data_IF_136136032623
#
_entry.id   IF_136136032623
#
_cell.length_a   1.000
_cell.length_b   1.000
_cell.length_c   1.000
_cell.angle_alpha   90.00
_cell.angle_beta   90.00
_cell.angle_gamma   90.00
#
_symmetry.space_group_name_H-M   'P 1'
#
loop_
_entity.id
_entity.type
_entity.pdbx_description
1 polymer ?
#
# COMPACT_ATOMS: atom_id res chain seq x y z
N UNK A 1 31.02 59.28 8.32
CA UNK A 1 31.69 57.90 7.76
C UNK A 1 30.95 56.49 8.64
N UNK A 2 30.70 56.47 9.97
CA UNK A 2 30.05 55.50 10.89
C UNK A 2 28.58 55.24 10.09
N UNK A 3 27.73 56.06 9.98
CA UNK A 3 26.24 56.10 9.49
C UNK A 3 26.23 55.64 8.16
N UNK A 4 27.11 55.79 7.25
CA UNK A 4 27.13 55.05 5.80
C UNK A 4 27.67 53.51 5.87
N UNK A 5 27.98 53.18 7.19
CA UNK A 5 28.84 52.02 7.12
C UNK A 5 27.44 51.11 7.85
N UNK A 6 26.71 51.51 8.82
CA UNK A 6 25.45 51.05 9.36
C UNK A 6 24.37 50.47 8.20
N UNK A 7 24.30 51.84 7.51
CA UNK A 7 23.01 51.45 6.11
C UNK A 7 23.74 50.33 5.05
N UNK A 8 24.78 50.35 4.75
CA UNK A 8 25.65 49.23 3.95
C UNK A 8 25.22 48.04 4.79
N UNK A 9 25.25 47.78 5.84
CA UNK A 9 24.95 46.49 7.13
C UNK A 9 23.69 46.43 7.00
N UNK A 10 22.74 47.08 6.90
CA UNK A 10 21.30 46.83 7.01
C UNK A 10 21.44 46.11 5.29
N UNK A 11 21.51 46.75 4.14
CA UNK A 11 21.19 46.20 3.08
C UNK A 11 21.86 44.44 2.69
N UNK A 12 23.16 44.35 3.30
CA UNK A 12 23.68 43.52 3.38
C UNK A 12 22.93 42.19 4.28
N UNK A 13 22.74 42.38 5.28
CA UNK A 13 21.50 41.83 6.09
C UNK A 13 20.39 41.02 5.62
N UNK A 14 19.29 42.46 4.72
CA UNK A 14 18.29 42.26 4.07
C UNK A 14 18.84 41.74 2.68
N UNK A 15 19.58 41.62 2.05
CA UNK A 15 19.50 40.55 0.91
C UNK A 15 19.92 39.46 1.21
N UNK A 16 20.54 39.12 2.26
CA UNK A 16 20.83 37.80 2.75
C UNK A 16 19.60 36.56 2.98
N UNK A 17 18.48 37.59 3.45
CA UNK A 17 17.22 37.08 4.04
C UNK A 17 16.48 36.66 3.20
N UNK A 18 16.58 37.09 1.31
CA UNK A 18 15.47 36.78 0.41
C UNK A 18 16.20 35.41 0.27
N UNK A 19 17.63 35.40 -0.09
CA UNK A 19 18.77 34.16 -0.49
C UNK A 19 17.88 32.43 0.12
N UNK A 20 17.00 32.38 1.05
CA UNK A 20 16.85 31.31 1.60
C UNK A 20 15.84 30.47 1.00
N UNK A 21 14.70 30.85 0.46
CA UNK A 21 13.89 30.32 -0.62
C UNK A 21 14.54 29.94 -1.82
N UNK A 22 14.94 28.17 -1.40
CA UNK A 22 14.90 27.19 -2.83
C UNK A 22 13.83 26.56 -3.11
N UNK A 23 13.45 26.77 -4.11
CA UNK A 23 12.71 26.29 -4.94
C UNK A 23 12.60 24.51 -5.59
N UNK A 24 14.20 24.09 -4.94
CA UNK A 24 14.50 22.92 -5.46
C UNK A 24 13.55 22.17 -5.35
N UNK A 25 12.78 21.40 -6.53
CA UNK A 25 12.22 20.24 -6.11
C UNK A 25 12.81 18.74 -5.95
N UNK A 26 12.72 18.20 -5.06
CA UNK A 26 13.68 17.09 -4.58
C UNK A 26 13.71 16.33 -6.07
N UNK A 27 14.88 14.99 -6.31
CA UNK A 27 15.06 14.67 -7.26
C UNK A 27 13.96 13.86 -7.90
N UNK A 28 13.26 13.34 -8.69
CA UNK A 28 11.99 12.43 -8.24
C UNK A 28 12.96 11.53 -9.35
N UNK A 29 12.95 10.08 -9.07
CA UNK A 29 12.58 9.15 -10.11
C UNK A 29 11.91 9.29 -11.58
N UNK A 30 12.39 8.56 -12.25
CA UNK A 30 11.58 8.43 -13.75
C UNK A 30 9.91 7.36 -13.66
N UNK A 31 9.33 8.36 -14.28
CA UNK A 31 8.12 7.63 -14.36
C UNK A 31 8.02 5.75 -14.87
N UNK A 32 7.38 5.40 -13.80
CA UNK A 32 7.28 4.06 -14.37
C UNK A 32 6.05 3.66 -15.33
N UNK A 33 6.62 3.61 -16.38
CA UNK A 33 5.53 3.21 -17.45
C UNK A 33 4.60 2.36 -17.90
N UNK A 34 5.41 0.86 -16.70
CA UNK A 34 4.86 -0.52 -17.17
C UNK A 34 4.08 -0.82 -15.61
N UNK A 35 3.48 0.14 -15.03
CA UNK A 35 2.72 -0.50 -14.10
C UNK A 35 1.44 -1.41 -13.48
N UNK A 36 1.32 -2.10 -14.76
CA UNK A 36 0.46 -3.68 -14.54
C UNK A 36 1.26 -4.71 -14.35
N UNK A 37 2.35 -4.29 -14.36
CA UNK A 37 3.52 -4.92 -13.93
C UNK A 37 4.06 -5.36 -12.56
N UNK A 38 3.53 -4.55 -11.77
CA UNK A 38 4.26 -4.16 -10.99
C UNK A 38 3.03 -3.68 -9.49
N UNK A 39 3.11 -5.06 -8.34
CA UNK A 39 1.91 -4.14 -7.33
C UNK A 39 2.48 -2.88 -6.67
N UNK A 40 1.63 -2.01 -6.43
CA UNK A 40 1.14 -0.94 -5.72
C UNK A 40 1.63 -1.35 -4.04
N UNK A 41 1.43 -2.59 -4.19
CA UNK A 41 1.52 -2.80 -2.23
C UNK A 41 1.98 -4.24 -2.36
N UNK A 42 2.98 -4.32 -1.56
CA UNK A 42 3.42 -5.79 -1.14
C UNK A 42 3.31 -5.79 0.33
N UNK A 43 2.67 -6.62 1.03
CA UNK A 43 2.76 -7.05 2.63
C UNK A 43 3.27 -8.72 2.59
N UNK A 44 3.90 -9.10 3.78
CA UNK A 44 4.23 -10.20 4.80
C UNK A 44 3.94 -10.26 5.69
N UNK A 45 3.11 -11.50 6.13
CA UNK A 45 2.83 -11.70 7.02
C UNK A 45 1.67 -11.33 7.73
N UNK A 46 0.47 -11.49 6.59
CA UNK A 46 -0.20 -11.18 6.79
C UNK A 46 -1.83 -11.74 7.77
N UNK A 47 -2.61 -11.08 8.37
CA UNK A 47 -3.71 -11.03 9.45
C UNK A 47 -4.44 -10.64 8.79
N UNK A 48 -5.49 -10.48 7.44
CA UNK A 48 -6.52 -9.83 7.19
C UNK A 48 -7.86 -9.85 7.90
N UNK A 49 -8.76 -8.82 8.72
CA UNK A 49 -10.37 -9.74 9.45
C UNK A 49 -10.85 -8.18 8.28
N UNK A 50 -12.23 -9.00 7.50
CA UNK A 50 -12.87 -8.33 6.80
C UNK A 50 -14.39 -8.40 7.59
N UNK A 51 -14.51 -7.28 7.66
CA UNK A 51 -16.19 -7.18 8.69
C UNK A 51 -17.30 -6.75 7.59
N UNK A 52 -18.59 -6.82 8.18
CA UNK A 52 -20.05 -6.93 7.02
C UNK A 52 -20.50 -5.92 8.01
N UNK A 53 -21.00 -4.47 7.84
CA UNK A 53 -21.86 -3.41 8.79
C UNK A 53 -21.01 -3.68 10.07
N UNK A 54 -20.04 -3.66 10.48
CA UNK A 54 -19.36 -3.78 11.46
C UNK A 54 -19.01 -5.23 12.36
N UNK A 55 -19.80 -6.14 12.06
CA UNK A 55 -19.50 -7.71 12.35
C UNK A 55 -18.44 -8.38 11.48
N UNK A 56 -17.12 -8.95 12.52
CA UNK A 56 -16.08 -9.43 11.63
C UNK A 56 -17.16 -11.04 11.23
N UNK A 57 -16.51 -11.01 9.53
CA UNK A 57 -16.82 -12.18 8.75
C UNK A 57 -16.13 -13.41 8.45
N UNK A 58 -15.23 -12.49 7.67
CA UNK A 58 -13.87 -13.55 7.07
C UNK A 58 -12.39 -12.98 7.73
N UNK A 59 -11.48 -13.90 7.78
CA UNK A 59 -10.29 -13.75 8.20
C UNK A 59 -8.56 -14.61 7.29
N UNK A 60 -8.41 -13.93 6.59
CA UNK A 60 -7.19 -14.21 5.09
C UNK A 60 -5.93 -14.20 6.29
N UNK A 61 -4.99 -15.29 6.18
CA UNK A 61 -4.08 -15.39 6.57
C UNK A 61 -3.26 -15.82 5.63
N UNK A 62 -1.93 -15.36 5.52
CA UNK A 62 -1.00 -15.00 4.43
C UNK A 62 0.11 -14.90 4.29
N UNK A 63 1.37 -15.82 4.13
CA UNK A 63 2.50 -15.19 4.06
C UNK A 63 3.03 -14.12 3.04
N UNK A 64 2.27 -13.98 2.07
CA UNK A 64 2.66 -12.84 0.83
C UNK A 64 1.14 -12.46 0.52
N UNK A 65 1.22 -10.88 0.57
CA UNK A 65 -0.02 -10.23 -0.78
C UNK A 65 0.37 -9.15 -1.30
N UNK A 66 0.03 -9.17 -2.83
CA UNK A 66 0.17 -8.70 -3.41
C UNK A 66 -0.51 -7.62 -4.13
N UNK A 67 -0.66 -6.26 -4.02
CA UNK A 67 -2.53 -5.66 -4.75
C UNK A 67 -1.76 -5.12 -6.14
N UNK A 68 -2.52 -5.30 -7.10
CA UNK A 68 -2.18 -4.49 -8.25
C UNK A 68 -3.12 -4.00 -8.75
N UNK A 69 -3.22 -2.46 -8.90
CA UNK A 69 -4.32 -1.37 -9.00
C UNK A 69 -4.48 -1.63 -10.71
N UNK A 70 -3.67 -1.07 -11.79
CA UNK A 70 -3.30 -1.96 -13.07
C UNK A 70 -3.54 -2.47 -14.15
N UNK A 71 -3.92 -3.53 -12.84
CA UNK A 71 -4.13 -5.23 -14.73
C UNK A 71 -5.66 -4.92 -14.67
N UNK A 72 -6.12 -5.65 -15.70
CA UNK A 72 -7.29 -5.54 -16.03
C UNK A 72 -7.63 -7.17 -16.15
N UNK A 73 -8.47 -7.44 -15.44
CA UNK A 73 -9.15 -6.57 -14.03
C UNK A 73 -8.20 -6.58 -13.08
N UNK A 74 -8.43 -5.34 -12.29
CA UNK A 74 -7.85 -5.22 -10.67
C UNK A 74 -7.71 -6.56 -10.05
N UNK A 75 -6.46 -7.01 -9.38
CA UNK A 75 -6.28 -8.09 -8.89
C UNK A 75 -5.00 -8.25 -7.40
N UNK A 76 -5.54 -9.67 -6.62
CA UNK A 76 -4.80 -9.18 -5.51
C UNK A 76 -4.26 -10.65 -5.53
N UNK A 77 -3.10 -11.01 -5.02
CA UNK A 77 -2.41 -12.57 -5.42
C UNK A 77 -1.52 -12.76 -3.78
N UNK A 78 -2.13 -13.89 -3.74
CA UNK A 78 -1.64 -14.63 -2.46
C UNK A 78 -0.57 -15.77 -3.23
N UNK A 79 0.07 -15.68 -2.83
CA UNK A 79 1.62 -16.62 -3.90
C UNK A 79 2.37 -17.62 -2.78
N UNK A 80 2.52 -17.13 -1.95
CA UNK A 80 2.80 -18.01 -0.51
C UNK A 80 1.69 -18.52 0.74
N UNK A 81 0.38 -19.15 -0.14
CA UNK A 81 -0.69 -19.54 1.09
C UNK A 81 -1.67 -19.18 0.57
N UNK A 82 -2.91 -19.54 1.73
CA UNK A 82 -4.02 -18.65 1.84
C UNK A 82 -4.29 -19.42 2.73
N UNK A 83 -4.95 -18.88 3.86
CA UNK A 83 -5.94 -19.51 4.58
C UNK A 83 -7.03 -18.76 4.80
N UNK A 84 -8.19 -18.83 4.53
CA UNK A 84 -9.63 -18.02 4.68
C UNK A 84 -10.59 -18.59 5.69
N UNK A 85 -10.61 -18.37 6.81
CA UNK A 85 -11.85 -18.67 7.47
C UNK A 85 -12.80 -17.90 7.67
N UNK A 86 -14.20 -18.28 7.50
CA UNK A 86 -15.50 -17.77 8.03
C UNK A 86 -15.89 -17.74 9.37
N UNK A 87 -16.40 -16.77 9.91
CA UNK A 87 -17.17 -16.60 11.21
C UNK A 87 -18.31 -16.78 11.20
N UNK A 88 -18.91 -17.88 11.99
CA UNK A 88 -20.81 -17.69 12.08
C UNK A 88 -21.10 -16.27 13.03
N UNK A 89 -21.98 -16.19 13.36
CA UNK A 89 -22.62 -14.88 14.54
C UNK A 89 -21.72 -14.94 15.36
N UNK A 90 -21.42 -15.96 16.41
CA UNK A 90 -20.67 -15.88 17.69
C UNK A 90 -19.36 -15.85 17.70
N UNK A 91 -18.81 -15.56 16.39
CA UNK A 91 -17.20 -15.34 15.64
C UNK A 91 -16.10 -16.82 16.07
N UNK A 92 -16.87 -18.22 15.83
CA UNK A 92 -17.03 -19.60 15.70
C UNK A 92 -16.40 -19.48 14.02
N UNK A 93 -15.09 -20.37 14.01
CA UNK A 93 -14.66 -20.97 12.69
C UNK A 93 -15.74 -21.77 12.36
N UNK A 94 -16.32 -21.39 11.12
CA UNK A 94 -17.28 -22.49 10.75
C UNK A 94 -17.42 -22.53 9.02
N UNK A 95 -16.01 -22.07 8.24
CA UNK A 95 -15.54 -22.94 7.08
C UNK A 95 -14.00 -22.13 7.22
N UNK A 96 -13.52 -23.05 6.76
CA UNK A 96 -12.08 -23.07 6.35
C UNK A 96 -11.42 -23.54 4.83
N UNK A 97 -10.78 -22.37 4.16
CA UNK A 97 -10.16 -22.72 3.28
C UNK A 97 -8.97 -22.68 2.56
N UNK A 98 -8.15 -23.86 2.97
CA UNK A 98 -6.54 -23.43 1.73
C UNK A 98 -6.63 -23.27 0.94
N UNK A 99 -5.13 -22.93 0.45
CA UNK A 99 -4.89 -23.26 -1.35
C UNK A 99 -3.26 -22.73 -0.52
N UNK A 100 -2.47 -23.06 -1.99
CA UNK A 100 -1.06 -22.84 -2.05
C UNK A 100 -0.85 -21.83 -2.74
N UNK A 101 -1.96 -21.11 -3.66
CA UNK A 101 -1.68 -19.64 -3.75
C UNK A 101 -3.15 -19.65 -4.16
N UNK A 102 -3.72 -18.42 -4.01
CA UNK A 102 -4.94 -17.36 -4.77
C UNK A 102 -4.57 -16.17 -5.85
N UNK A 103 -5.48 -15.86 -6.59
CA UNK A 103 -6.06 -14.91 -7.28
C UNK A 103 -7.50 -14.32 -6.58
N UNK A 104 -7.59 -13.10 -6.41
CA UNK A 104 -9.12 -12.46 -5.91
C UNK A 104 -8.87 -10.77 -6.98
N UNK A 105 -9.83 -11.02 -7.79
CA UNK A 105 -10.10 -10.29 -8.95
C UNK A 105 -11.45 -9.66 -8.91
N UNK A 106 -11.53 -8.66 -9.05
CA UNK A 106 -12.55 -7.57 -8.89
C UNK A 106 -13.20 -7.49 -7.63
N UNK A 107 -12.29 -7.76 -6.45
CA UNK A 107 -13.28 -8.23 -5.12
C UNK A 107 -14.17 -9.11 -5.60
N UNK A 108 -14.55 -10.13 -6.04
CA UNK A 108 -15.62 -10.72 -6.54
C UNK A 108 -15.70 -12.05 -6.44
N UNK A 109 -14.17 -12.36 -7.45
CA UNK A 109 -14.11 -13.90 -8.14
C UNK A 109 -12.25 -14.36 -7.36
N UNK A 110 -12.57 -15.50 -6.36
CA UNK A 110 -11.56 -16.70 -6.25
C UNK A 110 -10.99 -17.21 -7.10
N UNK A 111 -10.09 -17.09 -7.33
CA UNK A 111 -9.20 -18.33 -8.02
C UNK A 111 -7.93 -19.48 -7.07
N UNK A 112 -8.66 -20.26 -6.90
CA UNK A 112 -7.53 -21.20 -5.91
C UNK A 112 -6.95 -22.17 -6.43
N UNK A 113 -5.69 -22.37 -6.12
CA UNK A 113 -4.75 -23.04 -7.00
C UNK A 113 -3.61 -23.82 -5.58
N UNK A 114 -3.49 -25.09 -6.22
CA UNK A 114 -2.30 -26.08 -5.85
C UNK A 114 -3.32 -26.55 -4.16
N UNK A 115 -3.28 -27.86 -3.91
CA UNK A 115 -3.96 -28.23 -3.08
C UNK A 115 -4.91 -27.85 -1.88
N UNK A 116 -5.64 -27.50 -2.79
CA UNK A 116 -7.05 -26.98 -2.07
C UNK A 116 -7.96 -27.75 -1.42
N UNK A 117 -8.33 -27.21 0.06
CA UNK A 117 -8.98 -27.94 0.69
C UNK A 117 -9.93 -26.94 1.53
N UNK A 118 -11.05 -27.41 1.61
CA UNK A 118 -12.19 -27.04 2.36
C UNK A 118 -12.87 -27.80 3.14
#
# INVERSE_FOLDING_TARGET
MRRLLYVLLAFLALGLAFSACDNGAPPNGSAVRNRDSLPVMVTYGVSKLISDSGVVRYKILSEEWLVFDRTHPPRQEFRKGVLLQRYDDRLNVDLYITADTAYWYNQSLWELRGRVRV
#
